data_IF_662036219705
#
_entry.id   IF_662036219705
#
_cell.length_a   1.000
_cell.length_b   1.000
_cell.length_c   1.000
_cell.angle_alpha   90.00
_cell.angle_beta   90.00
_cell.angle_gamma   90.00
#
_symmetry.space_group_name_H-M   'P 1'
#
loop_
_entity.id
_entity.type
_entity.pdbx_description
1 polymer ?
#
# COMPACT_ATOMS: atom_id res chain seq x y z
N UNK A 1 13.48 -19.32 -12.47
CA UNK A 1 13.11 -20.24 -11.47
C UNK A 1 11.06 -19.02 -11.28
N UNK A 2 10.02 -19.88 -11.45
CA UNK A 2 8.84 -19.42 -11.38
C UNK A 2 8.36 -19.42 -9.88
N UNK A 3 8.12 -18.17 -9.27
CA UNK A 3 7.74 -18.13 -7.85
C UNK A 3 6.80 -18.45 -7.87
N UNK A 4 5.88 -19.61 -7.20
CA UNK A 4 4.31 -19.93 -7.49
C UNK A 4 3.84 -18.92 -6.16
N UNK A 5 2.87 -18.05 -7.12
CA UNK A 5 2.20 -16.78 -6.92
C UNK A 5 1.12 -17.78 -6.08
N UNK A 6 1.26 -17.91 -4.44
CA UNK A 6 -0.04 -18.48 -3.95
C UNK A 6 -1.40 -17.99 -4.23
N UNK A 7 -2.43 -18.70 -4.21
CA UNK A 7 -3.84 -18.42 -4.51
C UNK A 7 -3.98 -17.22 -3.42
N UNK A 8 -3.70 -16.96 -2.80
CA UNK A 8 -3.71 -15.39 -1.87
C UNK A 8 -2.64 -14.43 -3.00
N UNK A 9 -2.30 -14.90 -3.77
CA UNK A 9 -1.94 -13.44 -3.92
C UNK A 9 -2.52 -13.16 -5.44
N UNK A 10 -3.13 -14.18 -6.06
CA UNK A 10 -3.83 -13.65 -7.22
C UNK A 10 -4.89 -12.98 -6.99
N UNK A 11 -5.83 -13.85 -5.83
CA UNK A 11 -6.89 -13.53 -4.73
C UNK A 11 -6.65 -11.72 -4.84
N UNK A 12 -5.52 -11.30 -3.72
CA UNK A 12 -5.26 -10.14 -3.71
C UNK A 12 -5.45 -8.99 -5.08
N UNK A 13 -4.43 -9.51 -6.06
CA UNK A 13 -4.55 -8.85 -7.17
C UNK A 13 -5.46 -8.31 -7.67
N UNK A 14 -6.74 -9.64 -7.90
CA UNK A 14 -7.87 -9.03 -9.10
C UNK A 14 -8.57 -8.16 -7.45
N UNK A 15 -9.01 -8.59 -6.31
CA UNK A 15 -9.35 -7.47 -5.33
C UNK A 15 -8.64 -5.51 -6.08
N UNK A 16 -7.49 -5.64 -5.77
CA UNK A 16 -6.61 -4.31 -6.41
C UNK A 16 -6.94 -4.09 -7.49
N UNK A 17 -6.81 -4.69 -8.44
CA UNK A 17 -7.28 -4.29 -9.56
C UNK A 17 -9.36 -3.57 -10.18
N UNK A 18 -9.68 -4.94 -9.30
CA UNK A 18 -10.64 -4.40 -9.23
C UNK A 18 -11.60 -2.52 -8.57
N UNK A 19 -10.41 -2.54 -7.16
CA UNK A 19 -11.05 -1.71 -6.42
C UNK A 19 -10.16 -0.23 -8.02
N UNK A 20 -9.04 -0.56 -8.21
CA UNK A 20 -8.26 0.36 -8.99
C UNK A 20 -9.07 1.18 -10.38
N UNK A 21 -9.77 0.05 -11.00
CA UNK A 21 -11.23 0.27 -12.52
C UNK A 21 -12.01 1.30 -11.66
N UNK A 22 -12.54 0.91 -10.52
CA UNK A 22 -13.76 1.68 -9.90
C UNK A 22 -13.32 3.08 -9.44
N UNK A 23 -12.32 3.27 -9.00
CA UNK A 23 -11.98 4.39 -8.68
C UNK A 23 -11.32 5.49 -10.09
N UNK A 24 -11.12 4.64 -11.18
CA UNK A 24 -10.58 5.24 -11.97
C UNK A 24 -11.47 5.69 -12.92
N UNK A 25 -12.96 4.81 -12.69
CA UNK A 25 -13.95 5.58 -13.91
C UNK A 25 -14.99 6.12 -13.16
N UNK A 26 -15.02 6.64 -11.46
CA UNK A 26 -15.21 7.37 -10.54
C UNK A 26 -14.56 8.56 -10.39
N UNK A 27 -13.59 8.52 -11.24
CA UNK A 27 -12.86 9.85 -10.85
C UNK A 27 -11.60 10.08 -9.69
N UNK A 28 -11.96 9.47 -8.80
CA UNK A 28 -11.70 8.94 -7.42
C UNK A 28 -10.39 8.85 -7.16
N UNK A 29 -9.47 8.14 -7.95
CA UNK A 29 -8.20 7.16 -7.62
C UNK A 29 -7.42 8.22 -6.64
N UNK A 30 -7.22 9.37 -6.65
CA UNK A 30 -6.18 10.45 -5.83
C UNK A 30 -6.79 9.89 -4.69
N UNK A 31 -8.11 10.33 -4.11
CA UNK A 31 -8.75 10.13 -2.76
C UNK A 31 -8.73 8.47 -2.40
N UNK A 32 -9.10 7.60 -3.26
CA UNK A 32 -8.92 6.27 -2.58
C UNK A 32 -7.45 5.65 -2.23
N UNK A 33 -6.19 6.61 -3.42
CA UNK A 33 -5.20 6.28 -2.79
C UNK A 33 -4.99 6.98 -1.26
N UNK A 34 -5.34 8.19 -1.57
CA UNK A 34 -5.49 8.94 0.18
C UNK A 34 -5.77 8.05 1.07
N UNK A 35 -6.79 7.90 1.23
CA UNK A 35 -7.96 6.83 1.96
C UNK A 35 -6.93 5.27 2.38
N UNK A 36 -6.58 4.55 0.75
CA UNK A 36 -5.72 3.39 1.35
C UNK A 36 -4.22 3.39 2.09
N UNK A 37 -3.79 4.66 1.93
CA UNK A 37 -2.44 5.12 2.37
C UNK A 37 -2.72 5.26 3.90
N UNK A 38 -4.08 5.98 4.16
CA UNK A 38 -4.44 6.05 5.68
C UNK A 38 -4.42 4.94 6.33
N UNK A 39 -5.43 3.95 5.77
CA UNK A 39 -6.25 2.63 6.23
C UNK A 39 -4.62 1.78 6.53
N UNK A 40 -3.67 1.80 5.64
CA UNK A 40 -2.05 0.98 5.51
C UNK A 40 -1.45 1.56 7.20
N UNK A 41 -1.45 3.03 6.93
CA UNK A 41 -0.39 3.44 8.30
C UNK A 41 -1.25 3.04 9.22
N UNK A 42 -2.86 3.17 9.52
CA UNK A 42 -3.30 2.76 10.61
C UNK A 42 -2.96 1.33 11.45
N UNK A 43 -2.96 0.30 9.86
CA UNK A 43 -2.59 -1.02 9.94
C UNK A 43 -1.18 -1.19 11.17
N UNK A 44 -0.51 -0.30 10.04
CA UNK A 44 1.08 -0.30 10.58
C UNK A 44 1.29 -0.12 12.12
N UNK A 45 0.84 0.99 12.79
CA UNK A 45 1.18 1.61 14.02
C UNK A 45 0.35 1.27 14.83
N UNK A 46 -0.81 0.21 14.42
CA UNK A 46 -1.68 -0.03 15.68
C UNK A 46 -1.62 -1.74 15.75
N UNK A 47 -1.17 -2.05 16.73
CA UNK A 47 -1.06 -3.75 16.81
C UNK A 47 -2.47 -4.05 16.86
N UNK A 48 -3.18 -3.81 17.73
CA UNK A 48 -4.60 -4.72 18.30
C UNK A 48 -5.05 -4.44 16.82
N UNK A 49 -5.20 -3.29 15.87
CA UNK A 49 -6.31 -3.58 14.71
C UNK A 49 -5.38 -4.45 14.04
N UNK A 50 -4.46 -4.64 13.46
CA UNK A 50 -3.34 -5.81 13.05
C UNK A 50 -3.83 -6.74 13.24
N UNK A 51 -4.02 -7.03 14.77
CA UNK A 51 -4.31 -8.19 15.42
C UNK A 51 -5.83 -9.13 14.72
N UNK A 52 -6.50 -7.62 15.55
CA UNK A 52 -8.10 -8.17 14.88
C UNK A 52 -8.18 -7.76 13.53
N UNK A 53 -7.79 -7.75 12.50
CA UNK A 53 -8.07 -8.22 10.88
C UNK A 53 -7.63 -9.58 10.94
N UNK A 54 -6.50 -9.88 11.43
CA UNK A 54 -6.20 -11.27 11.09
C UNK A 54 -7.06 -12.38 12.02
N UNK A 55 -7.52 -11.93 12.95
CA UNK A 55 -8.62 -12.65 13.75
C UNK A 55 -9.50 -14.01 12.20
N UNK A 56 -9.57 -14.48 12.29
CA UNK A 56 -10.92 -15.29 11.57
C UNK A 56 -12.19 -15.63 12.54
N UNK A 57 -11.62 -15.37 13.51
CA UNK A 57 -13.00 -15.98 14.29
C UNK A 57 -14.04 -15.01 14.53
N UNK A 58 -13.18 -13.43 13.86
CA UNK A 58 -14.08 -12.17 14.43
C UNK A 58 -15.51 -11.97 13.33
N UNK A 59 -16.31 -11.81 14.15
CA UNK A 59 -17.92 -11.86 13.62
C UNK A 59 -17.82 -10.41 12.32
N UNK A 60 -18.39 -10.56 11.45
CA UNK A 60 -19.12 -9.33 10.21
C UNK A 60 -19.55 -8.38 11.07
N UNK A 61 -20.52 -8.33 11.90
CA UNK A 61 -21.02 -7.27 12.34
C UNK A 61 -20.08 -6.42 13.06
N UNK A 62 -19.11 -7.18 13.84
CA UNK A 62 -18.41 -6.48 14.59
C UNK A 62 -17.62 -5.68 14.04
N UNK A 63 -16.68 -6.17 12.83
CA UNK A 63 -15.75 -5.58 11.55
C UNK A 63 -16.53 -4.40 10.68
N UNK A 64 -18.00 -4.56 10.47
CA UNK A 64 -18.21 -3.59 9.79
C UNK A 64 -18.38 -2.54 10.76
N UNK A 65 -18.86 -2.74 11.95
CA UNK A 65 -18.96 -1.41 13.53
C UNK A 65 -17.54 -0.98 13.08
N UNK A 66 -16.61 -1.38 12.94
CA UNK A 66 -15.37 -1.30 13.22
C UNK A 66 -15.16 -0.02 12.25
N UNK A 67 -15.47 -1.33 10.85
CA UNK A 67 -14.86 -0.05 9.33
C UNK A 67 -15.65 0.89 9.56
N UNK A 68 -16.99 0.88 9.80
CA UNK A 68 -17.55 2.19 9.79
C UNK A 68 -17.41 3.22 10.81
N UNK A 69 -16.62 3.07 11.98
CA UNK A 69 -16.02 4.06 13.11
C UNK A 69 -14.52 4.38 12.14
N UNK A 70 -13.93 3.55 11.43
CA UNK A 70 -12.94 4.05 11.09
C UNK A 70 -12.73 5.24 9.48
N UNK A 71 -14.47 4.99 8.97
CA UNK A 71 -14.39 5.61 7.78
C UNK A 71 -15.01 7.19 8.53
N UNK A 72 -15.97 7.38 9.52
CA UNK A 72 -16.15 8.19 10.17
C UNK A 72 -15.17 9.03 10.21
N UNK A 73 -13.99 8.73 10.89
CA UNK A 73 -12.96 9.40 11.84
C UNK A 73 -11.89 9.71 10.79
N UNK A 74 -12.05 9.09 9.86
CA UNK A 74 -10.66 9.30 8.53
C UNK A 74 -11.50 9.99 7.58
N UNK A 75 -12.78 10.41 7.23
CA UNK A 75 -13.63 11.05 6.38
C UNK A 75 -13.50 9.70 5.10
N UNK A 76 -13.65 8.54 4.99
CA UNK A 76 -13.04 7.85 3.82
C UNK A 76 -14.19 8.28 2.65
N UNK A 77 -13.99 8.19 1.48
CA UNK A 77 -14.60 7.87 0.60
C UNK A 77 -15.90 6.58 0.60
N UNK A 78 -17.33 7.12 0.06
CA UNK A 78 -18.24 5.89 0.09
C UNK A 78 -17.72 4.83 -0.61
N UNK A 79 -17.33 5.10 -2.13
CA UNK A 79 -16.94 3.93 -2.83
C UNK A 79 -15.66 3.54 -1.73
N UNK A 80 -14.67 3.69 -1.53
CA UNK A 80 -13.74 2.85 -0.50
C UNK A 80 -14.36 2.30 0.87
N UNK A 81 -15.59 3.21 1.53
CA UNK A 81 -15.79 2.64 2.16
C UNK A 81 -16.89 0.82 2.05
N UNK A 82 -17.65 1.20 0.93
CA UNK A 82 -18.08 0.13 0.12
C UNK A 82 -17.60 -1.08 -0.42
N UNK A 83 -16.52 -0.70 -1.13
CA UNK A 83 -15.58 -1.94 -0.97
C UNK A 83 -14.93 -2.38 0.24
N UNK A 84 -14.29 -1.69 1.47
CA UNK A 84 -14.62 -2.51 2.24
C UNK A 84 -15.54 -3.59 3.15
N UNK A 85 -16.55 -2.95 3.06
CA UNK A 85 -17.79 -3.63 3.09
C UNK A 85 -17.66 -4.90 2.29
N UNK A 86 -17.65 -4.76 1.03
CA UNK A 86 -17.39 -5.95 0.38
C UNK A 86 -16.81 -7.27 0.15
N UNK A 87 -15.53 -6.51 0.92
CA UNK A 87 -14.60 -7.61 1.06
C UNK A 87 -14.92 -8.11 2.62
N UNK A 88 -15.61 -7.36 3.62
CA UNK A 88 -16.06 -7.96 5.12
C UNK A 88 -17.16 -9.44 4.37
N UNK A 89 -17.87 -9.01 3.45
CA UNK A 89 -18.97 -9.96 3.16
C UNK A 89 -18.53 -10.95 2.37
N UNK A 90 -17.38 -10.90 1.54
CA UNK A 90 -17.04 -12.40 0.92
C UNK A 90 -16.04 -12.90 2.01
N UNK A 91 -15.85 -12.51 3.38
CA UNK A 91 -14.68 -12.83 4.00
C UNK A 91 -13.34 -13.36 3.71
N UNK A 92 -12.83 -11.91 3.03
CA UNK A 92 -11.72 -11.35 2.16
C UNK A 92 -11.31 -10.68 3.68
N UNK A 93 -11.59 -9.51 4.31
CA UNK A 93 -10.91 -8.51 4.87
C UNK A 93 -9.50 -8.86 5.74
N UNK A 94 -9.52 -10.10 5.75
CA UNK A 94 -7.79 -10.47 6.25
C UNK A 94 -6.89 -10.00 5.60
N UNK A 95 -7.13 -10.00 4.17
CA UNK A 95 -6.43 -9.56 2.86
C UNK A 95 -5.77 -8.41 2.79
N UNK A 96 -7.25 -7.65 3.65
CA UNK A 96 -7.33 -5.93 3.31
C UNK A 96 -5.83 -5.30 3.10
N UNK A 97 -4.54 -5.44 3.96
CA UNK A 97 -3.55 -5.08 3.67
C UNK A 97 -2.96 -5.14 2.44
N UNK A 98 -2.79 -6.28 2.44
CA UNK A 98 -2.10 -6.63 1.11
C UNK A 98 -2.90 -6.38 -0.63
N UNK A 99 -4.23 -6.27 -0.37
CA UNK A 99 -4.89 -5.74 -1.29
C UNK A 99 -4.72 -4.27 -1.52
N UNK A 100 -4.35 -3.60 -0.38
CA UNK A 100 -4.47 -2.17 -0.42
C UNK A 100 -2.64 -1.87 -0.97
N UNK A 101 -1.73 -2.77 -0.58
CA UNK A 101 -0.58 -2.29 -0.64
C UNK A 101 -0.40 -2.99 -2.36
N UNK A 102 -1.33 -3.77 -3.29
CA UNK A 102 -1.05 -4.10 -4.29
C UNK A 102 -1.91 -3.18 -5.28
N UNK A 103 -2.97 -2.55 -4.64
CA UNK A 103 -3.67 -1.40 -4.73
C UNK A 103 -2.63 0.12 -5.60
N UNK A 104 -2.18 0.57 -4.44
CA UNK A 104 -1.25 1.12 -4.57
C UNK A 104 0.28 1.28 -5.69
N UNK A 105 0.13 0.10 -5.72
CA UNK A 105 1.25 -0.35 -6.72
C UNK A 105 1.02 -0.21 -8.03
N UNK A 106 -0.08 -0.68 -8.39
CA UNK A 106 -0.99 -1.02 -9.19
C UNK A 106 -0.93 0.70 -10.24
N UNK A 107 -1.77 1.53 -8.86
CA UNK A 107 -1.87 2.96 -9.45
C UNK A 107 -0.14 3.93 -9.14
N UNK A 108 0.56 3.52 -8.66
CA UNK A 108 2.38 4.04 -9.26
C UNK A 108 3.02 3.21 -10.91
N UNK A 109 2.30 1.99 -10.56
CA UNK A 109 2.81 1.58 -12.23
C UNK A 109 2.12 2.32 -13.36
N UNK A 110 0.92 2.37 -13.47
CA UNK A 110 -0.15 3.37 -13.81
C UNK A 110 0.42 4.70 -14.41
N UNK A 111 1.24 5.35 -12.85
CA UNK A 111 1.28 6.70 -13.75
C UNK A 111 2.82 6.82 -13.97
N UNK A 112 3.32 5.37 -14.65
CA UNK A 112 4.78 5.49 -14.89
C UNK A 112 5.96 5.63 -13.91
N UNK A 113 5.34 5.71 -12.35
CA UNK A 113 6.20 5.85 -11.37
C UNK A 113 7.35 4.22 -11.40
N UNK A 114 8.47 4.57 -11.21
CA UNK A 114 9.50 3.84 -10.51
C UNK A 114 9.79 3.41 -9.18
N UNK A 115 9.96 2.72 -8.78
CA UNK A 115 10.19 2.33 -7.44
C UNK A 115 11.59 2.26 -7.62
N UNK A 116 12.64 2.68 -6.67
CA UNK A 116 13.91 2.30 -6.39
C UNK A 116 13.92 2.49 -4.65
N UNK A 117 14.90 1.06 -4.37
CA UNK A 117 14.71 0.81 -2.86
C UNK A 117 16.34 1.60 -3.00
N UNK A 118 16.65 2.23 -1.81
CA UNK A 118 17.91 2.43 -1.48
C UNK A 118 18.57 1.78 -0.13
N UNK A 119 19.35 1.23 -0.24
CA UNK A 119 19.86 0.49 1.01
C UNK A 119 21.49 1.76 1.70
N UNK A 120 21.01 2.07 2.65
CA UNK A 120 22.83 2.92 2.84
C UNK A 120 22.82 2.68 4.39
N UNK A 121 24.75 2.02 4.58
CA UNK A 121 25.35 1.45 5.53
C UNK A 121 25.52 3.07 6.55
N UNK A 122 25.18 4.46 6.24
CA UNK A 122 25.06 5.51 7.04
C UNK A 122 23.71 6.20 6.61
N UNK A 123 23.35 6.87 7.78
CA UNK A 123 21.99 7.86 7.24
C UNK A 123 21.79 8.68 6.93
N UNK A 124 21.55 8.86 6.07
CA UNK A 124 21.02 9.69 4.74
C UNK A 124 20.20 11.06 4.97
N UNK A 125 20.78 12.53 5.29
CA UNK A 125 19.92 13.73 5.50
C UNK A 125 19.08 13.53 4.39
N UNK A 126 17.71 14.41 4.69
CA UNK A 126 16.72 14.45 3.56
C UNK A 126 17.06 15.08 1.97
N UNK A 127 18.88 15.97 2.17
CA UNK A 127 18.94 16.57 0.95
C UNK A 127 19.59 15.45 0.26
N UNK A 128 20.29 14.98 0.72
CA UNK A 128 21.15 13.30 0.06
C UNK A 128 20.08 12.80 -0.47
N UNK A 129 18.68 12.37 0.01
CA UNK A 129 17.62 11.38 -0.93
C UNK A 129 17.11 12.24 -1.64
N UNK A 130 17.04 13.16 -1.72
CA UNK A 130 16.01 14.41 -2.63
C UNK A 130 17.32 14.57 -4.13
N UNK A 131 18.37 14.47 -3.44
CA UNK A 131 19.54 14.48 -5.18
C UNK A 131 19.52 13.30 -5.54
N UNK A 132 19.70 12.64 -5.10
CA UNK A 132 19.83 10.98 -5.67
C UNK A 132 17.84 10.36 -6.07
N UNK A 133 17.09 10.94 -5.72
CA UNK A 133 15.99 11.05 -6.29
C UNK A 133 15.82 12.15 -7.51
N UNK A 134 16.37 12.65 -7.66
CA UNK A 134 16.31 13.98 -8.74
C UNK A 134 17.56 12.82 -10.03
N UNK A 135 18.36 12.94 -9.48
CA UNK A 135 19.41 12.05 -10.73
C UNK A 135 18.74 10.37 -11.04
N UNK A 136 18.48 9.84 -10.21
CA UNK A 136 17.75 8.60 -10.55
C UNK A 136 16.59 9.24 -11.47
N UNK A 137 15.31 10.10 -11.57
CA UNK A 137 14.16 10.65 -12.81
C UNK A 137 14.80 11.26 -13.52
N UNK A 138 15.81 11.79 -13.60
CA UNK A 138 16.69 12.78 -14.77
C UNK A 138 17.18 11.34 -15.85
N UNK A 139 17.62 9.87 -14.89
CA UNK A 139 18.27 9.07 -15.87
C UNK A 139 17.25 8.23 -16.28
N UNK A 140 16.53 7.84 -15.63
CA UNK A 140 14.92 6.82 -16.18
C UNK A 140 14.38 7.63 -16.39
N UNK A 141 14.17 9.09 -16.89
CA UNK A 141 13.16 10.06 -17.61
C UNK A 141 11.65 9.68 -16.96
N UNK A 142 11.33 8.97 -15.59
CA UNK A 142 10.73 8.61 -14.97
C UNK A 142 10.44 9.18 -13.55
N UNK A 143 8.76 9.49 -13.08
CA UNK A 143 8.94 9.86 -11.58
C UNK A 143 9.63 8.50 -10.76
N UNK A 144 10.39 8.87 -9.39
CA UNK A 144 11.29 7.60 -8.45
C UNK A 144 10.40 7.93 -7.68
N UNK A 145 9.77 7.04 -7.14
CA UNK A 145 8.93 6.89 -5.79
C UNK A 145 9.97 5.92 -4.78
N UNK A 146 11.00 6.64 -3.71
CA UNK A 146 12.52 6.29 -3.29
C UNK A 146 11.92 5.44 -1.59
N UNK A 147 12.37 4.83 -1.56
CA UNK A 147 12.10 4.12 -0.23
C UNK A 147 13.56 3.70 0.06
N UNK A 148 13.96 4.61 1.10
CA UNK A 148 14.73 4.65 1.69
C UNK A 148 14.95 3.61 3.12
N UNK A 149 15.95 2.49 3.39
CA UNK A 149 16.69 1.97 4.47
C UNK A 149 17.69 2.65 4.96
N UNK A 150 17.86 2.72 6.09
CA UNK A 150 19.54 2.63 6.91
C UNK A 150 19.53 1.15 7.37
N UNK A 151 20.79 0.44 6.66
CA UNK A 151 20.70 -1.16 7.26
C UNK A 151 22.33 -0.96 7.53
N UNK A 152 23.02 -0.83 8.13
CA UNK A 152 23.96 -0.69 9.11
C UNK A 152 25.51 -2.17 8.93
N UNK A 153 24.61 -3.29 8.84
CA UNK A 153 24.84 -4.39 7.89
C UNK A 153 25.77 -4.50 6.88
N UNK A 154 25.75 -3.17 6.40
CA UNK A 154 26.42 -2.79 4.95
C UNK A 154 27.68 -2.05 5.66
N UNK A 155 28.44 -3.23 4.93
CA UNK A 155 30.52 -2.47 4.91
C UNK A 155 30.59 -0.97 4.68
N UNK A 156 30.01 -0.71 3.69
CA UNK A 156 30.20 0.77 3.48
C UNK A 156 29.42 0.74 2.03
N UNK A 157 28.89 2.16 1.74
CA UNK A 157 28.28 2.46 0.14
C UNK A 157 26.66 2.32 0.82
N UNK A 158 26.42 2.51 -0.59
CA UNK A 158 25.02 2.80 -1.35
C UNK A 158 24.16 1.68 -2.20
N UNK A 159 23.51 1.04 -2.13
CA UNK A 159 22.99 -0.05 -2.77
C UNK A 159 21.76 0.80 -3.45
N UNK A 160 21.60 0.78 -4.98
CA UNK A 160 20.25 1.53 -5.67
C UNK A 160 19.77 0.06 -5.78
N UNK A 161 18.69 -0.52 -5.77
CA UNK A 161 17.39 -1.16 -6.90
C UNK A 161 16.63 -0.59 -7.66
N UNK A 162 16.39 -0.59 -8.74
CA UNK A 162 15.55 -0.29 -9.41
C UNK A 162 14.36 -1.03 -10.29
#
# INVERSE_FOLDING_TARGET
MSKNKGFSDTSASRYSLALYELAHESNLLTQIEENSTALLNLISKNKDFNNLIKDPTLNRNALTKIVNLISENFKLENLFKNFLGFLIQKRRFFYVEKILKSFNEICSKKRGELKAEINSAKELTQNEINKITEELSSNFKSKIKLNYNHEPSLIGGLVVQV
#
